data_IF_446838302743
#
_entry.id   IF_446838302743
#
_cell.length_a   1.000
_cell.length_b   1.000
_cell.length_c   1.000
_cell.angle_alpha   90.00
_cell.angle_beta   90.00
_cell.angle_gamma   90.00
#
_symmetry.space_group_name_H-M   'P 1'
#
loop_
_entity.id
_entity.type
_entity.pdbx_description
1 polymer ?
#
# COMPACT_ATOMS: atom_id res chain seq x y z
N UNK A 1 -20.98 -54.77 37.60
CA UNK A 1 -22.33 -54.76 37.37
C UNK A 1 -22.27 -53.47 36.67
N UNK A 2 -22.98 -53.28 35.85
CA UNK A 2 -23.40 -51.92 35.25
C UNK A 2 -23.71 -50.70 35.58
N UNK A 3 -22.96 -49.47 34.26
CA UNK A 3 -23.18 -48.64 34.18
C UNK A 3 -24.29 -47.84 34.90
N UNK A 4 -24.25 -46.26 34.67
CA UNK A 4 -24.68 -45.37 35.48
C UNK A 4 -24.10 -44.35 34.37
N UNK A 5 -24.79 -44.03 33.63
CA UNK A 5 -24.55 -42.19 33.11
C UNK A 5 -25.61 -41.59 33.01
N UNK A 6 -25.72 -39.71 33.90
CA UNK A 6 -26.60 -38.94 33.79
C UNK A 6 -25.91 -38.21 32.77
N UNK A 7 -27.26 -37.72 31.89
CA UNK A 7 -27.89 -36.28 31.81
C UNK A 7 -26.75 -35.29 30.49
N UNK A 8 -28.13 -35.11 29.32
CA UNK A 8 -28.46 -34.08 28.76
C UNK A 8 -28.63 -32.75 29.32
N UNK A 9 -27.68 -31.62 28.52
CA UNK A 9 -28.41 -30.43 28.69
C UNK A 9 -28.87 -29.73 27.45
N UNK A 10 -29.26 -29.39 26.87
CA UNK A 10 -30.31 -28.91 25.88
C UNK A 10 -29.80 -27.89 25.17
N UNK A 11 -30.28 -27.19 23.62
CA UNK A 11 -30.18 -26.32 22.85
C UNK A 11 -31.06 -25.27 23.57
N UNK A 12 -30.17 -23.93 23.36
CA UNK A 12 -30.95 -22.45 22.88
C UNK A 12 -31.71 -22.47 21.63
N UNK A 13 -32.83 -22.75 21.28
CA UNK A 13 -33.44 -22.25 20.23
C UNK A 13 -33.80 -20.80 20.21
N UNK A 14 -33.64 -20.12 18.73
CA UNK A 14 -34.22 -19.01 18.57
C UNK A 14 -35.18 -18.15 19.31
N UNK A 15 -35.37 -17.13 19.13
CA UNK A 15 -35.95 -15.79 19.89
C UNK A 15 -36.26 -15.09 18.88
N UNK A 16 -37.63 -14.99 18.23
CA UNK A 16 -38.66 -14.22 17.24
C UNK A 16 -39.12 -13.44 17.92
N UNK A 17 -38.90 -12.10 17.71
CA UNK A 17 -40.24 -10.60 18.39
C UNK A 17 -40.65 -10.05 17.27
N UNK A 18 -41.20 -10.45 16.08
CA UNK A 18 -42.04 -9.77 15.22
C UNK A 18 -43.28 -9.71 15.87
N UNK A 19 -44.09 -9.05 16.67
CA UNK A 19 -45.54 -8.84 16.94
C UNK A 19 -45.39 -7.16 17.56
N UNK A 20 -46.25 -6.19 17.59
CA UNK A 20 -47.68 -6.63 15.55
C UNK A 20 -48.12 -5.19 16.27
N UNK A 21 -48.85 -4.74 14.99
CA UNK A 21 -50.28 -3.90 14.90
C UNK A 21 -50.75 -2.96 15.57
N UNK A 22 -50.74 -1.67 15.05
CA UNK A 22 -52.25 -1.69 14.31
C UNK A 22 -52.21 -0.13 13.85
N UNK A 23 -52.78 -0.15 12.64
CA UNK A 23 -54.34 0.46 11.98
C UNK A 23 -54.56 1.94 12.17
N UNK A 24 -55.08 2.55 11.28
CA UNK A 24 -55.81 3.90 11.06
C UNK A 24 -55.18 5.02 9.87
N UNK A 25 -55.15 4.33 8.63
CA UNK A 25 -56.54 4.80 8.10
C UNK A 25 -56.98 6.20 8.08
N UNK A 26 -56.84 7.18 7.73
CA UNK A 26 -57.67 7.80 6.38
C UNK A 26 -57.47 9.31 5.85
N UNK A 27 -57.55 9.27 4.48
CA UNK A 27 -57.55 10.36 3.43
C UNK A 27 -58.13 11.72 3.66
N UNK A 28 -57.34 12.43 3.72
CA UNK A 28 -57.00 13.98 3.07
C UNK A 28 -56.10 14.52 2.16
N UNK A 29 -56.70 14.01 1.01
CA UNK A 29 -56.11 15.11 -0.59
C UNK A 29 -56.73 16.56 -0.14
N UNK A 30 -55.75 17.71 0.23
CA UNK A 30 -56.05 19.04 -0.38
C UNK A 30 -54.76 19.60 -0.27
N UNK A 31 -54.69 20.07 -1.48
CA UNK A 31 -54.18 21.56 -1.78
C UNK A 31 -52.23 21.61 -1.37
N UNK A 32 -51.73 21.74 -2.77
CA UNK A 32 -50.53 22.84 -2.79
C UNK A 32 -49.90 24.11 -2.65
N UNK A 33 -49.36 24.35 -1.32
CA UNK A 33 -49.27 25.55 -1.08
C UNK A 33 -48.43 26.20 -2.25
N UNK A 34 -48.53 27.36 -2.87
CA UNK A 34 -47.49 28.25 -4.04
C UNK A 34 -46.26 28.60 -3.08
N UNK A 35 -45.52 28.77 -4.09
CA UNK A 35 -44.15 28.74 -3.21
C UNK A 35 -43.89 30.14 -2.62
N UNK A 36 -43.77 30.51 -0.93
CA UNK A 36 -43.60 31.03 0.02
C UNK A 36 -42.37 31.00 -0.27
N UNK A 37 -41.19 32.09 -0.37
CA UNK A 37 -39.71 32.51 -0.35
C UNK A 37 -39.04 31.98 0.83
N UNK A 38 -38.69 30.79 0.37
CA UNK A 38 -37.37 30.41 1.58
C UNK A 38 -36.23 31.23 1.28
N UNK A 39 -36.15 32.16 2.15
CA UNK A 39 -34.90 33.05 2.38
C UNK A 39 -33.71 31.62 2.56
N UNK A 40 -33.14 31.57 1.37
CA UNK A 40 -31.48 30.52 1.66
C UNK A 40 -30.79 31.21 2.66
N UNK A 41 -30.86 30.63 4.00
CA UNK A 41 -29.74 30.20 4.69
C UNK A 41 -28.80 30.56 4.53
N UNK A 42 -27.82 31.04 4.14
CA UNK A 42 -26.71 32.15 3.79
C UNK A 42 -25.40 31.03 4.08
N UNK A 43 -25.28 29.70 4.60
CA UNK A 43 -24.08 28.94 4.77
C UNK A 43 -24.07 27.66 4.30
N UNK A 44 -24.30 27.52 3.03
CA UNK A 44 -24.18 26.80 2.52
C UNK A 44 -23.29 27.08 1.51
N UNK A 45 -22.63 28.24 1.56
CA UNK A 45 -21.37 29.10 0.39
C UNK A 45 -19.69 27.93 1.28
N UNK A 46 -19.84 28.35 2.56
CA UNK A 46 -18.76 27.86 3.85
C UNK A 46 -18.11 26.71 3.35
N UNK A 47 -18.72 25.56 3.44
CA UNK A 47 -18.18 24.37 3.19
C UNK A 47 -17.76 24.20 1.53
N UNK A 48 -18.15 25.01 0.72
CA UNK A 48 -17.35 25.20 -0.50
C UNK A 48 -15.74 25.45 -0.91
N UNK A 49 -15.59 26.82 0.13
CA UNK A 49 -14.31 27.41 0.22
C UNK A 49 -13.51 26.57 0.72
N UNK A 50 -13.63 26.24 1.34
CA UNK A 50 -13.02 25.32 2.08
C UNK A 50 -11.47 24.30 1.02
N UNK A 51 -12.55 23.67 0.31
CA UNK A 51 -12.04 22.77 -1.17
C UNK A 51 -11.67 23.76 -2.03
N UNK A 52 -11.88 24.96 -1.93
CA UNK A 52 -11.63 26.05 -3.10
C UNK A 52 -10.32 26.65 -3.17
N UNK A 53 -9.47 26.42 -1.81
CA UNK A 53 -8.52 27.33 -1.46
C UNK A 53 -7.21 26.59 -2.27
N UNK A 54 -7.04 27.53 -3.37
CA UNK A 54 -5.85 27.25 -4.37
C UNK A 54 -4.87 26.29 -3.35
N UNK A 55 -4.37 25.22 -3.43
CA UNK A 55 -2.94 25.18 -2.97
C UNK A 55 -1.73 25.91 -3.74
N UNK A 56 -1.36 27.33 -3.26
CA UNK A 56 -0.73 27.95 -4.36
C UNK A 56 0.14 27.32 -5.62
N UNK A 57 -0.57 27.41 -6.46
CA UNK A 57 0.21 27.20 -8.15
C UNK A 57 1.60 27.90 -8.16
N UNK A 58 1.97 28.12 -7.26
CA UNK A 58 3.47 29.11 -7.04
C UNK A 58 4.52 27.83 -8.03
N UNK A 59 4.91 27.99 -9.20
CA UNK A 59 6.13 27.62 -9.73
C UNK A 59 5.44 26.33 -9.91
N UNK A 60 5.26 26.06 -10.83
CA UNK A 60 5.43 24.61 -11.13
C UNK A 60 6.91 24.73 -12.42
N UNK A 61 7.95 24.71 -11.89
CA UNK A 61 9.33 24.63 -12.01
C UNK A 61 8.85 23.93 -13.66
N UNK A 62 9.17 24.31 -14.67
CA UNK A 62 8.62 24.12 -16.06
C UNK A 62 10.01 22.47 -16.46
N UNK A 63 8.85 21.54 -15.98
CA UNK A 63 8.72 20.15 -17.06
C UNK A 63 10.56 19.63 -16.58
N UNK A 64 10.97 19.79 -15.24
CA UNK A 64 12.68 19.51 -14.89
C UNK A 64 13.14 18.46 -16.47
N UNK A 65 13.82 18.56 -17.11
CA UNK A 65 14.22 18.01 -18.38
C UNK A 65 14.27 16.72 -17.83
N UNK A 66 14.04 15.61 -18.12
CA UNK A 66 13.86 14.34 -17.70
C UNK A 66 14.33 13.88 -18.74
N UNK A 67 16.02 13.30 -17.83
CA UNK A 67 17.65 13.10 -18.50
C UNK A 67 16.80 11.92 -19.74
N UNK A 68 16.43 12.26 -20.89
CA UNK A 68 15.95 11.96 -22.23
C UNK A 68 17.33 10.14 -22.14
N UNK A 69 16.64 9.58 -22.40
CA UNK A 69 17.23 8.06 -22.01
C UNK A 69 18.23 8.13 -23.11
N UNK A 70 19.41 8.80 -23.08
CA UNK A 70 20.54 8.17 -24.01
C UNK A 70 21.97 7.90 -22.96
N UNK A 71 21.46 8.29 -21.55
CA UNK A 71 22.49 8.03 -20.67
C UNK A 71 21.97 6.38 -20.07
N UNK A 72 23.63 5.61 -19.87
CA UNK A 72 23.55 4.59 -19.11
C UNK A 72 23.21 4.67 -17.38
N UNK A 73 22.07 5.60 -17.37
CA UNK A 73 21.92 6.24 -15.51
C UNK A 73 21.64 5.58 -14.79
N UNK A 74 22.28 4.91 -14.22
CA UNK A 74 21.90 4.02 -13.11
C UNK A 74 21.73 4.36 -11.71
N UNK A 75 21.04 3.84 -10.30
CA UNK A 75 20.49 4.09 -9.82
C UNK A 75 20.43 2.76 -8.31
N UNK A 76 21.07 3.02 -7.75
CA UNK A 76 21.13 1.59 -6.57
C UNK A 76 21.08 1.74 -5.39
N UNK A 77 19.62 1.56 -4.33
CA UNK A 77 19.83 1.64 -2.99
C UNK A 77 19.62 0.36 -2.11
N UNK A 78 20.42 0.21 -1.19
CA UNK A 78 20.17 -0.28 -0.11
C UNK A 78 20.00 -0.24 1.32
N UNK A 79 18.95 -0.73 1.52
CA UNK A 79 19.01 -0.29 3.31
C UNK A 79 19.11 -1.56 4.39
N UNK A 80 19.95 -1.12 5.58
CA UNK A 80 20.76 -2.03 6.06
C UNK A 80 21.18 -0.99 7.31
N UNK A 81 21.84 -1.60 8.13
CA UNK A 81 22.20 -1.43 9.32
C UNK A 81 21.18 -0.85 10.30
N UNK A 82 20.48 -1.52 10.44
CA UNK A 82 19.34 -1.22 12.09
C UNK A 82 20.14 -0.52 13.46
N UNK A 83 19.91 0.52 13.69
CA UNK A 83 20.91 1.34 14.68
C UNK A 83 19.48 1.92 15.76
N UNK A 84 19.51 1.60 17.02
CA UNK A 84 19.33 2.24 18.20
C UNK A 84 19.46 3.41 18.52
N UNK A 85 18.81 4.74 17.93
CA UNK A 85 19.21 6.15 18.41
C UNK A 85 18.35 6.55 19.53
N UNK A 86 19.21 7.15 20.57
CA UNK A 86 18.86 7.96 21.34
C UNK A 86 18.73 7.00 22.17
N UNK A 87 18.27 7.50 23.66
CA UNK A 87 17.78 6.85 25.04
C UNK A 87 16.51 7.04 25.40
N UNK A 88 15.60 6.04 26.12
CA UNK A 88 14.56 5.98 26.68
C UNK A 88 13.44 6.51 25.74
N UNK A 89 12.57 7.47 26.41
CA UNK A 89 11.24 7.47 25.63
C UNK A 89 11.43 8.25 23.95
N UNK A 90 12.36 8.60 23.94
CA UNK A 90 12.81 9.61 22.60
C UNK A 90 13.51 8.64 21.96
N UNK A 91 14.23 7.07 22.03
CA UNK A 91 14.86 6.90 21.20
C UNK A 91 14.23 6.00 20.25
N UNK A 92 14.95 5.51 19.22
CA UNK A 92 13.97 5.38 17.31
C UNK A 92 14.93 4.43 17.11
N UNK A 93 14.51 3.85 16.09
CA UNK A 93 15.22 3.17 15.03
C UNK A 93 15.26 3.60 13.61
N UNK A 94 16.88 3.84 13.87
CA UNK A 94 17.20 4.26 12.31
C UNK A 94 18.01 3.12 11.38
N UNK A 95 17.58 3.45 10.26
CA UNK A 95 18.72 2.31 9.16
C UNK A 95 19.47 3.46 7.83
N UNK A 96 20.40 2.45 7.69
CA UNK A 96 21.25 2.84 7.14
C UNK A 96 20.98 2.88 5.34
N UNK A 97 20.42 4.35 4.74
CA UNK A 97 19.99 4.18 3.57
C UNK A 97 21.59 4.41 2.37
N UNK A 98 22.14 3.70 1.77
CA UNK A 98 23.38 3.27 0.80
C UNK A 98 23.05 3.51 -0.66
N UNK A 99 23.20 4.91 -0.93
CA UNK A 99 23.17 5.10 -2.44
C UNK A 99 24.48 4.98 -3.27
N UNK A 100 24.15 4.09 -4.52
CA UNK A 100 25.17 4.34 -5.48
C UNK A 100 24.53 4.43 -6.92
N UNK A 101 25.05 5.68 -7.33
CA UNK A 101 24.38 6.57 -9.09
C UNK A 101 25.46 6.46 -9.33
N UNK A 102 25.31 6.90 -10.96
CA UNK A 102 26.29 7.96 -12.11
C UNK A 102 25.04 9.30 -12.47
N UNK A 103 24.08 9.18 -11.86
CA UNK A 103 23.25 10.24 -12.24
C UNK A 103 24.19 11.36 -11.94
N UNK A 104 24.04 12.66 -13.16
CA UNK A 104 25.14 14.05 -12.51
C UNK A 104 24.07 14.77 -11.67
N UNK A 105 22.82 14.88 -11.42
CA UNK A 105 22.78 15.64 -10.59
C UNK A 105 22.56 15.30 -8.84
N UNK A 106 23.45 14.20 -8.89
CA UNK A 106 23.96 13.46 -7.16
C UNK A 106 25.31 14.41 -6.84
N UNK A 107 25.74 14.84 -6.02
CA UNK A 107 27.01 15.27 -5.74
C UNK A 107 27.90 14.25 -5.92
N UNK A 108 27.73 13.22 -5.30
CA UNK A 108 28.80 11.79 -4.89
C UNK A 108 28.14 10.78 -5.78
N UNK A 109 29.02 9.68 -5.89
CA UNK A 109 28.67 8.25 -6.91
C UNK A 109 28.08 7.32 -5.66
N UNK A 110 29.06 7.47 -4.72
CA UNK A 110 28.47 6.31 -3.69
C UNK A 110 28.62 7.52 -2.73
N UNK A 111 27.44 7.08 -1.59
CA UNK A 111 26.79 8.03 -0.27
C UNK A 111 26.01 6.75 0.78
N UNK A 112 26.14 7.42 1.85
CA UNK A 112 25.00 6.97 2.56
C UNK A 112 24.64 7.79 3.78
N UNK A 113 23.41 7.63 3.82
CA UNK A 113 22.90 8.24 5.37
C UNK A 113 21.94 7.72 6.08
N UNK A 114 21.74 8.30 7.61
CA UNK A 114 20.43 7.27 8.20
C UNK A 114 19.36 8.09 8.25
N UNK A 115 18.66 7.23 8.12
CA UNK A 115 16.79 7.74 7.87
C UNK A 115 16.22 6.78 9.30
N UNK A 116 15.62 7.44 9.63
CA UNK A 116 14.07 6.79 10.23
C UNK A 116 12.97 6.29 9.98
N UNK A 117 12.30 5.47 10.38
CA UNK A 117 11.00 5.27 9.25
C UNK A 117 9.75 6.01 9.53
N UNK A 118 10.13 7.28 9.83
CA UNK A 118 9.38 8.26 9.91
C UNK A 118 9.52 8.82 8.75
N UNK A 119 10.56 9.19 8.27
CA UNK A 119 11.48 10.23 7.48
C UNK A 119 10.68 9.24 5.84
N UNK A 120 10.91 8.03 5.58
CA UNK A 120 10.38 7.26 4.64
C UNK A 120 9.15 7.56 4.54
N UNK A 121 8.21 8.20 5.90
CA UNK A 121 6.73 8.20 5.63
C UNK A 121 6.79 9.92 5.01
N UNK A 122 7.64 10.91 5.81
CA UNK A 122 7.19 12.07 5.04
C UNK A 122 8.15 12.45 3.58
N UNK A 123 9.06 11.79 2.90
CA UNK A 123 8.87 11.63 1.39
C UNK A 123 7.85 10.75 0.83
N UNK A 124 7.38 10.29 1.13
CA UNK A 124 6.16 9.36 0.63
C UNK A 124 5.30 10.65 0.29
N UNK A 125 4.66 11.31 1.54
CA UNK A 125 3.94 12.47 1.52
C UNK A 125 4.16 13.29 1.01
N UNK A 126 5.38 14.25 0.75
CA UNK A 126 5.80 14.80 0.06
C UNK A 126 6.17 15.17 -1.39
N UNK A 127 5.87 13.85 -1.92
CA UNK A 127 6.22 13.25 -3.31
C UNK A 127 4.23 12.70 -3.43
N UNK A 128 3.39 12.50 -3.02
CA UNK A 128 2.38 12.12 -2.88
C UNK A 128 1.45 13.85 -2.81
N UNK A 129 2.03 14.40 -2.46
CA UNK A 129 1.42 15.99 -3.03
C UNK A 129 1.89 16.65 -4.01
N UNK A 130 2.94 16.30 -4.68
CA UNK A 130 3.60 16.99 -6.04
C UNK A 130 2.90 16.41 -6.88
N UNK A 131 3.17 14.90 -6.70
CA UNK A 131 2.64 14.07 -8.29
C UNK A 131 1.96 13.33 -8.31
N UNK A 132 0.55 12.87 -7.51
CA UNK A 132 -0.61 12.07 -7.49
C UNK A 132 -1.40 12.57 -8.09
N UNK A 133 -1.41 13.62 -8.01
CA UNK A 133 -2.17 15.02 -8.63
C UNK A 133 -2.35 15.43 -10.06
N UNK A 134 -0.91 14.80 -10.87
CA UNK A 134 -0.33 14.85 -12.03
C UNK A 134 -0.49 13.07 -12.59
N UNK A 135 -1.09 12.13 -11.88
CA UNK A 135 -1.26 11.09 -12.75
C UNK A 135 0.36 10.25 -12.36
N UNK A 136 1.39 10.21 -11.58
CA UNK A 136 2.11 9.55 -11.16
C UNK A 136 1.88 8.67 -10.23
N UNK A 137 2.02 7.18 -10.76
CA UNK A 137 2.04 6.36 -9.50
C UNK A 137 3.59 6.23 -8.98
N UNK A 138 2.88 6.83 -7.04
CA UNK A 138 3.68 6.84 -6.58
C UNK A 138 3.60 5.44 -5.52
N UNK A 139 5.24 5.29 -5.43
CA UNK A 139 5.51 3.42 -4.55
C UNK A 139 5.03 3.84 -2.95
N UNK A 140 3.72 2.95 -2.91
CA UNK A 140 3.03 3.01 -1.56
C UNK A 140 4.30 2.84 -0.45
N UNK A 141 4.23 3.72 0.86
CA UNK A 141 5.05 3.81 1.95
C UNK A 141 4.89 2.17 2.38
N UNK A 142 5.99 2.21 3.45
CA UNK A 142 5.62 0.56 4.03
C UNK A 142 4.66 0.68 5.25
N UNK A 143 3.85 -0.27 5.30
CA UNK A 143 2.99 -0.36 6.42
C UNK A 143 3.54 0.53 8.04
N UNK A 144 2.87 0.71 8.88
CA UNK A 144 3.08 1.21 10.06
C UNK A 144 2.71 -0.31 10.98
N UNK A 145 3.12 -1.47 10.82
CA UNK A 145 2.93 -2.18 11.25
C UNK A 145 3.19 -1.86 13.22
N UNK A 146 1.99 -1.64 14.05
CA UNK A 146 1.41 -1.36 15.36
C UNK A 146 2.06 -2.46 16.21
N UNK A 147 2.00 -3.61 15.32
CA UNK A 147 1.87 -5.09 16.53
C UNK A 147 3.54 -4.75 17.46
N UNK A 148 4.57 -4.30 16.18
CA UNK A 148 6.16 -4.35 16.91
C UNK A 148 6.24 -3.01 17.21
N UNK A 149 5.84 -1.69 16.74
CA UNK A 149 6.16 -1.12 17.71
C UNK A 149 5.41 -0.76 19.27
N UNK A 150 4.68 -1.25 19.34
CA UNK A 150 3.85 -1.90 20.59
C UNK A 150 4.71 -2.38 21.44
N UNK A 151 5.34 -4.13 21.00
CA UNK A 151 6.27 -4.87 21.52
C UNK A 151 7.85 -4.02 21.96
N UNK A 152 8.26 -3.28 21.03
CA UNK A 152 9.24 -2.70 21.08
C UNK A 152 9.33 -1.82 22.54
N UNK A 153 8.43 -1.36 22.68
CA UNK A 153 7.94 -0.66 24.23
C UNK A 153 7.18 -0.82 24.93
N UNK A 154 6.31 -2.29 25.11
CA UNK A 154 5.93 -2.85 26.29
C UNK A 154 6.93 -3.45 27.03
N UNK A 155 8.47 -3.75 26.75
CA UNK A 155 8.88 -4.52 28.03
C UNK A 155 10.31 -4.21 27.76
N UNK A 156 10.37 -3.52 28.70
CA UNK A 156 12.14 -3.15 29.17
C UNK A 156 12.80 -4.24 29.64
N UNK A 157 12.34 -5.26 30.38
CA UNK A 157 13.19 -6.60 30.85
C UNK A 157 12.98 -7.81 29.88
N UNK A 158 12.64 -7.64 29.03
CA UNK A 158 12.68 -8.79 27.68
C UNK A 158 13.08 -8.22 26.46
N UNK A 159 13.50 -6.93 25.90
CA UNK A 159 14.18 -6.26 24.87
C UNK A 159 15.57 -5.90 24.48
N UNK A 160 16.08 -7.14 24.96
CA UNK A 160 17.44 -7.22 25.04
C UNK A 160 17.20 -7.37 22.94
N UNK A 161 18.66 -6.00 22.25
CA UNK A 161 18.67 -6.62 20.83
C UNK A 161 18.92 -8.08 20.99
N UNK A 162 18.45 -9.28 20.55
CA UNK A 162 18.97 -10.57 20.77
C UNK A 162 17.39 -11.34 20.39
N UNK A 163 16.63 -10.89 21.16
CA UNK A 163 15.41 -11.93 20.75
C UNK A 163 14.59 -12.14 19.15
N UNK A 164 14.70 -12.95 19.00
CA UNK A 164 14.24 -13.81 17.68
C UNK A 164 13.20 -12.69 16.53
N UNK A 165 12.11 -12.51 17.47
CA UNK A 165 10.73 -11.66 16.88
C UNK A 165 11.20 -10.55 16.95
N UNK A 166 12.01 -9.50 17.41
CA UNK A 166 12.53 -8.28 17.40
C UNK A 166 13.74 -8.08 16.09
N UNK A 167 13.94 -8.95 16.05
CA UNK A 167 14.90 -8.91 14.60
C UNK A 167 14.22 -9.50 13.60
N UNK A 168 13.10 -10.39 13.58
CA UNK A 168 12.67 -10.92 12.43
C UNK A 168 11.65 -9.16 11.80
N UNK A 169 10.83 -8.81 12.84
CA UNK A 169 10.08 -7.44 12.83
C UNK A 169 11.22 -6.18 12.08
N UNK A 170 12.53 -6.55 13.01
CA UNK A 170 13.52 -4.93 11.46
C UNK A 170 13.49 -5.43 10.14
N UNK A 171 14.05 -6.89 10.46
CA UNK A 171 14.46 -7.53 8.69
C UNK A 171 13.17 -6.74 8.26
N UNK A 172 12.24 -7.43 8.60
CA UNK A 172 10.91 -7.36 7.67
C UNK A 172 10.42 -6.14 6.75
N UNK A 173 10.85 -4.67 8.20
CA UNK A 173 10.66 -3.07 7.88
C UNK A 173 11.70 -2.98 7.28
N UNK A 174 13.26 -3.27 7.19
CA UNK A 174 13.95 -2.68 6.80
C UNK A 174 14.22 -2.87 5.27
N UNK A 175 13.44 -4.62 4.69
CA UNK A 175 13.24 -5.32 3.45
C UNK A 175 12.00 -4.40 2.72
N UNK A 176 11.06 -3.76 3.65
CA UNK A 176 10.06 -2.88 2.67
C UNK A 176 10.37 -1.48 2.38
N UNK A 177 11.41 -1.38 3.64
CA UNK A 177 11.63 0.46 3.23
C UNK A 177 12.85 0.27 2.32
N UNK A 178 13.75 -0.89 1.68
CA UNK A 178 14.54 -0.83 0.86
C UNK A 178 13.59 -0.99 -0.46
N UNK A 179 12.61 -1.69 -0.70
CA UNK A 179 11.58 -1.63 -1.86
C UNK A 179 10.68 -0.57 -2.12
N UNK A 180 10.81 0.49 -0.86
CA UNK A 180 9.89 1.56 -0.99
C UNK A 180 10.75 2.16 -2.07
N UNK A 181 11.94 2.82 -1.63
CA UNK A 181 13.09 3.67 -1.71
C UNK A 181 13.95 3.11 -3.65
N UNK A 182 13.80 1.70 -3.23
CA UNK A 182 14.45 1.31 -4.92
C UNK A 182 13.48 1.75 -6.06
N UNK A 183 11.49 1.08 -5.27
CA UNK A 183 10.82 1.82 -6.93
C UNK A 183 10.72 2.65 -6.80
N UNK A 184 11.18 3.96 -5.77
CA UNK A 184 10.51 5.46 -5.85
C UNK A 184 12.07 5.93 -7.53
N UNK A 185 13.03 5.11 -7.01
CA UNK A 185 14.60 5.78 -7.49
C UNK A 185 14.63 5.13 -9.33
N UNK A 186 14.08 4.23 -9.24
CA UNK A 186 13.76 3.69 -10.56
C UNK A 186 12.44 4.29 -11.22
N UNK A 187 11.90 5.47 -11.02
CA UNK A 187 10.90 5.88 -11.41
C UNK A 187 12.01 7.18 -12.19
N UNK A 188 11.95 7.52 -13.58
CA UNK A 188 12.17 9.09 -14.23
C UNK A 188 12.44 10.00 -13.74
N UNK A 189 11.03 10.72 -13.23
CA UNK A 189 10.63 12.00 -12.55
C UNK A 189 11.47 11.94 -11.16
N UNK A 190 10.83 10.87 -9.88
CA UNK A 190 11.22 10.84 -8.73
C UNK A 190 12.37 10.69 -8.47
N UNK A 191 13.11 9.73 -9.26
CA UNK A 191 14.63 9.66 -8.75
C UNK A 191 15.27 10.75 -8.89
N UNK A 192 14.81 12.13 -9.52
CA UNK A 192 15.73 13.16 -9.89
C UNK A 192 14.79 14.49 -8.88
N UNK A 193 13.56 14.09 -8.43
CA UNK A 193 13.07 15.37 -7.25
C UNK A 193 14.25 15.72 -6.49
N UNK A 194 13.72 17.05 -6.40
CA UNK A 194 15.02 17.85 -5.39
C UNK A 194 14.79 16.99 -3.67
N UNK A 195 13.47 16.90 -3.23
CA UNK A 195 13.27 16.39 -1.87
C UNK A 195 13.47 14.80 -1.63
N UNK A 196 13.37 13.82 -2.63
CA UNK A 196 14.11 12.73 -2.47
C UNK A 196 15.30 12.89 -2.82
N UNK A 197 16.00 13.39 -3.65
CA UNK A 197 17.65 13.17 -3.57
C UNK A 197 18.57 13.93 -2.58
N UNK A 198 17.51 14.81 -1.89
CA UNK A 198 17.73 15.46 -0.19
C UNK A 198 17.46 14.55 0.75
N UNK A 199 16.57 13.92 0.56
CA UNK A 199 16.16 12.61 1.47
C UNK A 199 17.58 11.16 1.43
N UNK A 200 18.23 11.20 0.04
CA UNK A 200 19.13 10.25 -0.17
C UNK A 200 20.23 11.08 0.46
N UNK A 201 21.05 11.82 -0.28
CA UNK A 201 21.82 12.56 0.24
C UNK A 201 22.28 13.25 1.41
N UNK A 202 21.23 13.94 1.77
CA UNK A 202 21.24 15.51 3.01
C UNK A 202 22.39 14.08 4.50
N UNK A 203 23.04 14.85 5.12
CA UNK A 203 23.91 14.60 5.92
C UNK A 203 22.86 15.03 7.19
N UNK A 204 22.03 15.70 7.26
CA UNK A 204 21.14 16.76 8.55
C UNK A 204 20.20 16.06 8.51
N UNK A 205 19.54 15.44 9.94
CA UNK A 205 18.52 15.05 10.43
C UNK A 205 17.46 15.94 9.93
N UNK A 206 16.65 15.20 8.87
CA UNK A 206 15.45 15.59 8.20
C UNK A 206 14.44 16.36 9.46
N UNK A 207 14.04 17.51 9.55
CA UNK A 207 12.41 17.39 9.93
C UNK A 207 11.36 16.85 10.38
N UNK A 208 11.12 16.64 11.53
CA UNK A 208 10.16 15.74 12.18
C UNK A 208 8.93 15.81 11.50
N UNK A 209 8.29 14.99 10.32
CA UNK A 209 7.14 14.57 9.95
C UNK A 209 5.86 14.26 11.29
N UNK A 210 5.56 15.30 11.51
CA UNK A 210 4.74 15.51 12.63
C UNK A 210 3.55 15.00 12.14
N UNK A 211 2.59 14.64 10.61
CA UNK A 211 1.52 13.98 10.11
C UNK A 211 1.58 13.29 9.82
N UNK A 212 2.67 12.26 9.87
CA UNK A 212 2.30 10.57 9.34
C UNK A 212 1.48 9.76 9.79
N UNK A 213 0.11 10.31 10.81
CA UNK A 213 -0.63 9.84 11.51
C UNK A 213 -1.63 9.13 10.16
N UNK A 214 -2.00 9.88 8.99
CA UNK A 214 -2.73 9.38 7.79
C UNK A 214 -2.30 8.15 7.20
N UNK A 215 -0.66 8.03 7.59
CA UNK A 215 -0.10 6.17 6.57
C UNK A 215 -0.09 5.23 7.64
N UNK A 216 -0.66 5.20 8.51
CA UNK A 216 -1.37 4.21 9.15
C UNK A 216 -2.80 3.72 7.89
N UNK A 217 -2.63 2.29 8.11
CA UNK A 217 -3.71 1.41 7.21
C UNK A 217 -4.59 2.00 7.24
N UNK A 218 -5.25 2.26 8.27
CA UNK A 218 -6.33 3.07 8.81
C UNK A 218 -7.05 4.63 7.86
N UNK A 219 -5.50 5.26 8.28
CA UNK A 219 -5.75 6.86 7.54
C UNK A 219 -6.04 6.53 6.03
N UNK A 220 -4.92 5.60 5.26
CA UNK A 220 -4.81 5.81 3.88
C UNK A 220 -6.69 4.87 3.85
N UNK A 221 -7.42 3.93 4.41
CA UNK A 221 -8.95 3.79 4.73
C UNK A 221 -9.92 5.03 4.57
N UNK A 222 -9.23 6.12 5.52
CA UNK A 222 -10.26 6.82 5.98
C UNK A 222 -10.25 8.12 5.30
N UNK A 223 -8.91 7.85 4.47
CA UNK A 223 -8.85 8.95 2.85
C UNK A 223 -9.71 8.21 1.68
N UNK A 224 -9.67 6.79 1.49
CA UNK A 224 -10.43 6.57 0.78
C UNK A 224 -12.28 6.54 0.68
N UNK A 225 -12.17 6.46 2.40
CA UNK A 225 -14.06 6.66 2.42
C UNK A 225 -14.17 8.35 2.29
N UNK A 226 -13.43 9.18 3.13
CA UNK A 226 -14.02 10.72 3.10
C UNK A 226 -13.69 10.92 1.72
N UNK A 227 -13.00 10.56 0.80
CA UNK A 227 -12.86 11.10 -0.88
C UNK A 227 -14.41 9.74 -1.41
N UNK A 228 -14.19 8.89 -0.98
CA UNK A 228 -15.74 8.03 -1.59
C UNK A 228 -17.27 9.28 -1.06
N UNK A 229 -17.09 9.48 0.16
CA UNK A 229 -18.20 10.71 1.02
C UNK A 229 -18.28 12.01 -0.06
N UNK A 230 -17.32 13.09 -0.32
CA UNK A 230 -17.09 13.86 -0.99
C UNK A 230 -17.11 13.77 -2.64
N UNK A 231 -17.18 12.40 -3.10
CA UNK A 231 -17.36 12.20 -4.21
C UNK A 231 -19.42 11.99 -4.24
N UNK A 232 -19.65 11.14 -3.38
CA UNK A 232 -21.30 11.08 -3.10
C UNK A 232 -21.93 12.55 -2.77
N UNK A 233 -21.00 13.46 -2.27
CA UNK A 233 -21.55 14.98 -2.58
C UNK A 233 -21.91 15.55 -3.89
N UNK A 234 -21.26 15.28 -4.99
CA UNK A 234 -20.67 15.97 -6.07
C UNK A 234 -21.30 14.76 -6.79
N UNK A 235 -22.90 15.13 -7.10
CA UNK A 235 -23.78 14.64 -8.44
C UNK A 235 -23.30 13.97 -9.75
N UNK A 236 -21.96 14.51 -10.23
CA UNK A 236 -21.50 14.05 -11.28
C UNK A 236 -20.98 12.78 -11.53
N UNK A 237 -21.69 11.43 -11.69
CA UNK A 237 -21.17 10.45 -12.26
C UNK A 237 -20.22 10.79 -13.29
N UNK A 238 -18.21 10.01 -13.41
CA UNK A 238 -18.11 10.62 -14.48
C UNK A 238 -18.79 9.11 -15.50
N UNK A 239 -19.68 9.43 -16.61
CA UNK A 239 -19.73 8.38 -17.88
C UNK A 239 -18.17 8.10 -18.62
N UNK A 240 -17.74 7.22 -18.27
CA UNK A 240 -16.45 7.09 -18.86
C UNK A 240 -16.36 6.77 -20.33
N UNK A 241 -16.14 7.68 -20.99
CA UNK A 241 -16.23 7.68 -22.28
C UNK A 241 -14.86 7.09 -23.23
N UNK A 242 -14.08 7.15 -22.56
CA UNK A 242 -12.77 6.55 -23.25
C UNK A 242 -12.45 4.97 -23.03
N UNK A 243 -12.48 3.76 -23.71
CA UNK A 243 -12.90 2.85 -23.29
C UNK A 243 -11.78 2.13 -22.96
N UNK A 244 -10.23 3.17 -22.99
CA UNK A 244 -8.90 2.43 -22.74
C UNK A 244 -9.28 2.46 -21.20
N UNK A 245 -9.87 3.82 -20.51
CA UNK A 245 -9.97 3.63 -19.24
C UNK A 245 -10.81 2.57 -18.40
N UNK A 246 -11.83 2.71 -19.13
CA UNK A 246 -12.83 1.02 -18.89
C UNK A 246 -12.09 -0.08 -18.83
N UNK A 247 -11.17 -0.52 -19.87
CA UNK A 247 -10.88 -1.65 -20.16
C UNK A 247 -9.95 -1.87 -19.21
N UNK A 248 -9.11 -0.60 -18.61
CA UNK A 248 -7.73 -0.96 -18.06
C UNK A 248 -8.42 -0.82 -16.26
N UNK A 249 -9.30 0.19 -15.68
CA UNK A 249 -10.02 -0.44 -14.67
C UNK A 249 -10.35 -1.55 -14.39
N UNK A 250 -10.89 -2.31 -15.46
CA UNK A 250 -11.33 -3.83 -14.84
C UNK A 250 -10.21 -4.75 -15.23
N UNK A 251 -9.07 -4.44 -15.88
CA UNK A 251 -8.10 -5.24 -16.18
C UNK A 251 -7.02 -5.06 -14.46
N UNK A 252 -6.83 -3.79 -13.95
CA UNK A 252 -6.18 -3.42 -12.71
C UNK A 252 -7.06 -4.19 -11.77
N UNK A 253 -8.36 -4.26 -11.36
CA UNK A 253 -9.26 -4.90 -10.63
C UNK A 253 -9.57 -6.24 -10.30
N UNK A 254 -9.39 -6.85 -11.70
CA UNK A 254 -9.13 -8.26 -11.78
C UNK A 254 -8.19 -9.16 -11.15
N UNK A 255 -6.39 -8.22 -11.82
CA UNK A 255 -5.60 -8.43 -11.06
C UNK A 255 -4.93 -8.09 -10.01
N UNK A 256 -5.86 -6.97 -9.44
CA UNK A 256 -5.70 -6.70 -7.65
C UNK A 256 -6.08 -8.25 -7.43
N UNK A 257 -7.51 -8.38 -7.44
CA UNK A 257 -8.33 -9.29 -6.94
C UNK A 257 -7.51 -10.77 -7.06
N UNK A 258 -7.12 -11.02 -7.99
CA UNK A 258 -6.31 -12.37 -7.99
C UNK A 258 -4.89 -12.53 -7.31
N UNK A 259 -4.24 -11.38 -6.93
CA UNK A 259 -2.97 -11.22 -6.54
C UNK A 259 -3.44 -11.13 -4.80
N UNK A 260 -4.80 -10.86 -4.50
CA UNK A 260 -4.64 -10.91 -3.07
C UNK A 260 -5.44 -12.31 -2.81
N UNK A 261 -5.94 -13.06 -3.61
CA UNK A 261 -5.94 -14.14 -3.68
C UNK A 261 -5.00 -15.24 -3.36
N UNK A 262 -3.81 -15.21 -4.07
CA UNK A 262 -2.35 -15.73 -4.11
C UNK A 262 -1.58 -15.12 -3.14
N UNK A 263 -1.86 -14.16 -2.55
CA UNK A 263 -1.41 -13.47 -1.19
C UNK A 263 -1.37 -14.22 -0.24
N UNK A 264 -2.83 -14.30 0.05
CA UNK A 264 -3.60 -15.19 1.04
C UNK A 264 -3.10 -16.99 0.96
N UNK A 265 -3.03 -17.62 -0.38
CA UNK A 265 -2.42 -18.94 0.05
C UNK A 265 -0.82 -18.83 0.03
N UNK A 266 -0.44 -17.71 0.01
CA UNK A 266 1.24 -17.37 0.25
C UNK A 266 1.30 -17.20 1.67
N UNK A 267 0.34 -16.09 2.42
CA UNK A 267 0.65 -16.47 4.16
C UNK A 267 -0.02 -17.70 4.45
N UNK A 268 -0.85 -18.58 4.22
CA UNK A 268 -0.83 -19.86 4.57
C UNK A 268 -0.13 -20.96 5.08
N UNK A 269 0.98 -21.13 3.37
CA UNK A 269 1.72 -21.45 3.07
C UNK A 269 2.81 -21.12 4.32
N UNK A 270 3.52 -19.91 4.25
CA UNK A 270 4.18 -19.30 5.21
C UNK A 270 4.23 -19.88 7.44
N UNK A 271 3.01 -19.51 7.19
CA UNK A 271 2.07 -20.09 7.99
C UNK A 271 2.39 -21.17 8.47
N UNK A 272 2.02 -22.39 7.65
CA UNK A 272 1.98 -23.99 7.49
C UNK A 272 3.31 -24.55 7.64
N UNK A 273 4.95 -23.76 6.99
CA UNK A 273 5.77 -24.26 6.69
C UNK A 273 6.42 -24.17 8.31
N UNK A 274 5.79 -22.89 8.42
CA UNK A 274 6.64 -22.60 10.05
C UNK A 274 6.15 -23.37 10.83
N UNK A 275 4.47 -23.83 11.24
CA UNK A 275 4.40 -24.72 12.22
C UNK A 275 4.83 -26.21 11.87
N UNK A 276 5.14 -26.50 10.28
CA UNK A 276 5.84 -28.01 9.99
C UNK A 276 7.67 -27.92 10.54
N UNK A 277 8.06 -26.60 10.01
CA UNK A 277 9.35 -26.52 11.46
C UNK A 277 9.38 -26.97 12.51
N UNK A 278 8.47 -25.96 13.30
CA UNK A 278 8.69 -25.94 14.96
C UNK A 278 8.25 -28.01 14.86
N UNK A 279 7.27 -28.38 14.47
CA UNK A 279 6.60 -29.75 14.92
C UNK A 279 8.05 -30.88 14.35
N UNK A 280 8.66 -30.64 13.35
CA UNK A 280 10.20 -31.25 12.73
C UNK A 280 11.36 -31.43 14.40
N UNK A 281 11.14 -30.31 14.69
CA UNK A 281 12.06 -29.92 16.10
C UNK A 281 11.62 -30.94 16.66
N UNK A 282 10.41 -31.17 17.57
CA UNK A 282 9.84 -31.82 18.65
C UNK A 282 9.67 -33.32 18.31
N UNK A 283 10.10 -33.85 16.84
CA UNK A 283 9.89 -35.00 16.59
C UNK A 283 11.66 -35.31 16.38
N UNK A 284 12.76 -33.87 16.12
CA UNK A 284 14.12 -34.59 16.30
C UNK A 284 14.33 -34.54 17.95
N UNK A 285 13.50 -33.97 18.76
CA UNK A 285 13.99 -34.33 20.15
C UNK A 285 13.77 -34.97 20.47
N UNK A 286 12.25 -35.57 20.31
CA UNK A 286 11.70 -36.98 20.89
C UNK A 286 12.48 -38.00 20.30
N UNK A 287 12.93 -37.92 19.24
CA UNK A 287 13.98 -39.30 18.25
C UNK A 287 15.42 -39.15 19.08
N UNK A 288 15.69 -38.20 19.70
CA UNK A 288 16.63 -38.15 20.52
C UNK A 288 16.92 -38.66 21.55
N UNK A 289 15.63 -38.59 22.56
CA UNK A 289 14.99 -38.96 24.08
C UNK A 289 14.98 -40.74 23.47
N UNK A 290 14.29 -41.08 22.74
CA UNK A 290 14.17 -42.71 22.48
C UNK A 290 15.52 -43.36 22.19
N UNK A 291 16.84 -42.17 21.39
CA UNK A 291 18.04 -42.99 21.29
C UNK A 291 18.57 -43.45 22.78
N UNK A 292 18.18 -42.66 24.02
CA UNK A 292 18.75 -42.62 25.08
C UNK A 292 18.04 -43.75 25.78
N UNK A 293 16.72 -44.20 25.49
CA UNK A 293 16.29 -45.44 26.07
C UNK A 293 16.54 -46.58 25.69
N UNK A 294 17.19 -46.41 24.57
CA UNK A 294 16.45 -47.78 23.58
C UNK A 294 18.06 -48.75 23.89
N UNK A 295 17.86 -50.14 24.25
CA UNK A 295 18.76 -50.70 24.92
C UNK A 295 19.38 -51.41 23.24
N UNK A 296 18.92 -51.56 22.34
CA UNK A 296 19.46 -52.06 20.99
C UNK A 296 19.90 -51.06 20.28
N UNK A 297 21.83 -51.67 20.34
CA UNK A 297 22.89 -50.67 19.72
C UNK A 297 22.74 -50.01 18.50
N UNK A 298 22.13 -50.89 17.59
CA UNK A 298 21.98 -50.36 15.87
C UNK A 298 20.50 -49.24 16.16
N UNK A 299 19.57 -49.99 16.63
CA UNK A 299 18.72 -48.78 16.77
C UNK A 299 18.33 -46.92 17.50
N UNK A 300 19.57 -47.27 18.58
CA UNK A 300 19.51 -46.07 19.28
C UNK A 300 20.34 -45.89 18.37
N UNK A 301 21.55 -46.16 18.00
CA UNK A 301 22.57 -45.00 16.90
C UNK A 301 21.70 -44.41 15.53
N UNK A 302 20.82 -44.95 15.05
CA UNK A 302 19.92 -44.54 13.90
C UNK A 302 18.92 -44.18 14.67
N UNK A 303 17.90 -44.03 15.85
CA UNK A 303 17.41 -43.12 16.32
C UNK A 303 18.33 -41.71 16.34
N UNK A 304 19.00 -41.68 17.13
CA UNK A 304 20.17 -40.52 16.62
C UNK A 304 20.81 -39.92 16.14
N UNK A 305 21.02 -40.35 14.74
CA UNK A 305 21.12 -40.03 13.83
C UNK A 305 19.75 -39.18 13.36
N UNK A 306 18.63 -40.25 12.79
CA UNK A 306 17.64 -39.77 12.54
C UNK A 306 17.23 -38.31 13.18
N UNK A 307 17.48 -38.16 14.56
CA UNK A 307 17.40 -36.93 15.25
C UNK A 307 18.10 -35.26 14.72
N UNK A 308 19.54 -35.86 14.58
CA UNK A 308 20.07 -35.23 14.03
C UNK A 308 20.14 -34.79 12.63
N UNK A 309 19.46 -35.26 11.66
CA UNK A 309 19.16 -35.19 10.38
C UNK A 309 17.29 -34.57 10.16
N UNK A 310 16.65 -34.80 10.90
CA UNK A 310 15.49 -33.74 11.70
C UNK A 310 15.89 -32.73 11.74
N UNK A 311 16.58 -32.36 13.01
CA UNK A 311 17.34 -31.40 13.28
C UNK A 311 18.13 -29.98 12.02
N UNK A 312 18.43 -31.03 11.38
CA UNK A 312 18.87 -29.79 10.12
C UNK A 312 17.80 -30.20 9.14
N UNK A 313 16.44 -30.93 9.12
CA UNK A 313 15.50 -30.42 7.81
C UNK A 313 15.12 -29.14 8.80
N UNK A 314 14.25 -29.38 10.36
CA UNK A 314 13.78 -27.90 11.21
C UNK A 314 14.32 -26.95 10.99
N UNK A 315 15.69 -26.49 10.46
CA UNK A 315 16.41 -25.10 10.20
C UNK A 315 16.07 -24.97 8.27
N UNK A 316 16.31 -25.70 8.12
CA UNK A 316 15.91 -25.82 6.28
C UNK A 316 14.50 -25.30 5.79
N UNK A 317 13.76 -25.77 6.68
CA UNK A 317 12.05 -25.97 6.75
C UNK A 317 11.99 -24.21 7.11
N UNK A 318 12.68 -23.65 8.23
CA UNK A 318 12.68 -22.42 8.54
C UNK A 318 13.02 -21.72 7.93
N UNK A 319 13.58 -21.96 7.17
CA UNK A 319 14.75 -20.78 6.13
C UNK A 319 13.78 -20.80 4.68
N UNK A 320 13.53 -21.89 4.04
CA UNK A 320 12.62 -22.10 3.08
C UNK A 320 11.15 -21.29 3.34
N UNK A 321 10.75 -21.21 4.63
CA UNK A 321 9.31 -20.58 4.99
C UNK A 321 9.89 -18.84 4.96
N UNK A 322 11.25 -18.83 5.22
CA UNK A 322 11.36 -17.20 5.32
C UNK A 322 11.72 -16.48 3.56
N UNK A 323 11.76 -17.69 2.87
CA UNK A 323 12.16 -17.25 1.48
C UNK A 323 10.86 -17.52 0.95
N UNK A 324 9.60 -18.43 1.23
CA UNK A 324 8.13 -18.00 1.11
C UNK A 324 7.65 -16.53 1.66
N UNK A 325 8.15 -16.12 2.66
CA UNK A 325 7.62 -14.79 2.86
C UNK A 325 8.18 -13.59 2.14
N UNK A 326 9.95 -13.61 2.20
CA UNK A 326 10.47 -12.17 1.53
C UNK A 326 10.87 -12.39 0.48
N UNK A 327 10.76 -13.17 -0.24
CA UNK A 327 10.54 -13.45 -1.73
C UNK A 327 9.77 -13.47 -2.55
N UNK A 328 8.86 -13.91 -2.00
CA UNK A 328 7.48 -13.84 -2.62
C UNK A 328 5.83 -13.69 -2.07
N UNK A 329 5.90 -13.86 -0.57
CA UNK A 329 4.51 -13.63 -0.31
C UNK A 329 4.75 -11.57 0.07
N UNK A 330 5.74 -11.23 0.42
CA UNK A 330 6.23 -9.71 0.82
C UNK A 330 6.26 -8.50 -0.81
N UNK A 331 6.56 -9.49 -1.62
CA UNK A 331 6.55 -8.71 -3.03
C UNK A 331 5.19 -8.97 -3.58
N UNK A 332 4.53 -10.02 -3.31
CA UNK A 332 2.84 -10.03 -3.92
C UNK A 332 1.79 -8.45 -3.12
N UNK A 333 2.26 -8.42 -2.02
CA UNK A 333 1.71 -7.55 -1.04
C UNK A 333 2.23 -5.94 -1.63
N UNK A 334 3.64 -5.97 -1.85
CA UNK A 334 4.10 -4.58 -2.27
C UNK A 334 3.28 -4.19 -4.07
N UNK A 335 2.75 -5.25 -4.63
CA UNK A 335 2.08 -5.24 -5.56
C UNK A 335 0.98 -4.79 -5.84
N UNK A 336 0.20 -5.48 -4.66
CA UNK A 336 -0.86 -5.12 -4.30
C UNK A 336 -1.26 -3.65 -3.60
N UNK A 337 -0.39 -2.95 -3.08
CA UNK A 337 0.11 -1.77 -2.64
C UNK A 337 -0.13 -0.74 -3.85
N UNK A 338 1.11 -1.36 -4.56
CA UNK A 338 1.06 -0.90 -6.45
C UNK A 338 -0.35 -0.16 -6.71
N UNK A 339 -1.53 -1.43 -6.93
CA UNK A 339 -2.43 -1.43 -7.51
C UNK A 339 -3.51 -0.52 -6.88
N UNK A 340 -2.99 -0.28 -5.41
CA UNK A 340 -3.92 0.15 -4.53
C UNK A 340 -3.40 2.17 -4.76
N UNK A 341 -2.44 2.06 -5.35
CA UNK A 341 -1.68 3.89 -5.79
C UNK A 341 -2.19 3.58 -7.04
N UNK A 342 -2.02 2.52 -8.17
CA UNK A 342 -2.97 2.96 -9.29
C UNK A 342 -4.11 3.44 -9.41
N UNK A 343 -5.32 3.04 -8.32
CA UNK A 343 -6.14 3.09 -7.89
C UNK A 343 -6.88 4.72 -7.89
N UNK A 344 -5.32 5.08 -6.75
CA UNK A 344 -5.18 6.74 -6.29
C UNK A 344 -5.54 7.80 -7.44
N UNK A 345 -4.61 7.32 -8.61
CA UNK A 345 -4.23 7.91 -9.59
C UNK A 345 -5.59 8.18 -10.58
N UNK A 346 -6.30 7.00 -11.01
CA UNK A 346 -7.59 6.84 -11.39
C UNK A 346 -8.66 7.71 -10.76
N UNK A 347 -8.63 7.70 -9.68
CA UNK A 347 -9.22 8.86 -8.97
C UNK A 347 -9.06 9.86 -8.67
N UNK A 348 -7.76 10.45 -8.91
CA UNK A 348 -7.94 11.64 -9.25
C UNK A 348 -8.03 12.51 -11.00
N UNK A 349 -7.80 11.60 -11.47
CA UNK A 349 -8.43 11.65 -13.41
C UNK A 349 -9.63 11.91 -12.72
N UNK A 350 -10.48 11.30 -11.91
CA UNK A 350 -12.13 11.44 -12.00
C UNK A 350 -12.49 13.04 -11.07
N UNK A 351 -11.65 13.02 -10.19
CA UNK A 351 -11.96 14.62 -9.81
C UNK A 351 -11.67 15.61 -10.90
N UNK A 352 -10.59 15.61 -11.78
CA UNK A 352 -9.88 16.27 -12.16
C UNK A 352 -11.01 16.15 -13.92
N UNK A 353 -11.64 15.64 -14.02
CA UNK A 353 -13.19 15.16 -14.94
C UNK A 353 -14.41 16.09 -14.36
N UNK A 354 -14.86 15.91 -12.96
CA UNK A 354 -15.59 16.87 -12.37
C UNK A 354 -15.17 17.91 -12.44
N UNK A 355 -14.02 18.73 -11.74
CA UNK A 355 -14.42 19.70 -11.87
C UNK A 355 -14.30 20.64 -13.14
N UNK A 356 -14.09 19.62 -14.29
CA UNK A 356 -14.12 20.49 -15.45
C UNK A 356 -16.04 20.16 -16.01
N UNK A 357 -16.62 19.29 -16.10
CA UNK A 357 -17.97 19.25 -15.87
C UNK A 357 -18.64 20.15 -14.75
N UNK A 358 -18.08 20.69 -13.90
CA UNK A 358 -18.35 22.01 -13.01
C UNK A 358 -18.38 23.00 -13.85
N UNK A 359 -17.50 23.39 -13.96
CA UNK A 359 -16.65 24.66 -14.73
C UNK A 359 -17.75 24.47 -16.40
N UNK A 360 -17.77 23.59 -16.85
CA UNK A 360 -18.95 23.78 -18.04
C UNK A 360 -20.28 24.01 -17.63
N UNK A 361 -20.88 23.49 -16.71
CA UNK A 361 -21.77 24.06 -16.10
C UNK A 361 -22.16 25.56 -15.70
N UNK A 362 -20.92 25.68 -14.95
CA UNK A 362 -21.25 27.24 -14.35
C UNK A 362 -21.21 28.26 -15.40
N UNK A 363 -20.05 27.92 -16.74
CA UNK A 363 -19.98 28.81 -17.87
C UNK A 363 -21.35 28.58 -18.48
N UNK A 364 -22.34 27.69 -19.01
CA UNK A 364 -23.39 27.65 -19.00
C UNK A 364 -24.64 28.65 -18.37
N UNK A 365 -24.32 28.37 -17.18
CA UNK A 365 -25.27 29.37 -16.52
C UNK A 365 -24.82 30.57 -16.87
N UNK A 366 -23.34 30.82 -16.58
CA UNK A 366 -23.21 32.34 -17.49
C UNK A 366 -23.42 32.91 -18.66
N UNK A 367 -23.61 32.50 -19.98
CA UNK A 367 -23.91 32.64 -20.76
C UNK A 367 -25.41 32.70 -21.04
N UNK A 368 -26.09 32.10 -19.71
CA UNK A 368 -27.65 32.27 -20.11
C UNK A 368 -28.09 33.17 -19.63
N UNK A 369 -27.15 33.71 -18.07
CA UNK A 369 -27.38 35.29 -17.68
C UNK A 369 -27.49 36.41 -18.57
N UNK A 370 -25.98 35.79 -19.64
CA UNK A 370 -26.22 37.08 -20.15
C UNK A 370 -26.93 37.41 -21.19
N UNK A 371 -27.65 36.15 -22.17
CA UNK A 371 -28.70 35.95 -23.08
C UNK A 371 -29.64 36.60 -22.28
N UNK A 372 -30.21 36.37 -21.29
CA UNK A 372 -31.12 37.14 -20.38
C UNK A 372 -30.63 38.68 -20.38
N UNK A 373 -30.11 39.11 -19.61
CA UNK A 373 -30.05 40.83 -20.07
C UNK A 373 -30.08 41.03 -21.22
N UNK A 374 -29.57 40.19 -21.99
CA UNK A 374 -29.58 40.85 -23.61
C UNK A 374 -31.01 41.25 -24.34
N UNK A 375 -31.63 40.48 -23.43
CA UNK A 375 -33.10 40.06 -23.88
C UNK A 375 -34.02 40.98 -23.18
N UNK A 376 -33.66 41.54 -22.03
CA UNK A 376 -34.17 42.18 -21.22
C UNK A 376 -33.89 43.91 -21.07
N UNK A 377 -32.66 44.00 -22.67
CA UNK A 377 -31.98 45.37 -22.97
C UNK A 377 -31.75 45.47 -21.41
N UNK A 378 -30.55 45.36 -20.78
CA UNK A 378 -30.22 45.66 -19.91
C UNK A 378 -28.63 46.13 -19.90
N UNK A 379 -28.48 46.70 -20.80
CA UNK A 379 -27.21 47.13 -21.19
C UNK A 379 -25.67 47.70 -19.97
N UNK A 380 -25.99 48.08 -18.94
CA UNK A 380 -25.40 48.43 -17.54
C UNK A 380 -25.17 47.01 -17.24
N UNK A 381 -25.42 45.84 -17.40
CA UNK A 381 -25.55 44.71 -17.05
C UNK A 381 -24.24 43.70 -18.16
N UNK A 382 -24.40 43.95 -19.01
CA UNK A 382 -24.00 43.43 -20.42
C UNK A 382 -22.65 43.10 -20.20
N UNK A 383 -21.88 43.79 -20.11
CA UNK A 383 -19.99 43.85 -19.63
C UNK A 383 -19.83 43.46 -18.56
N UNK A 384 -20.28 43.35 -17.92
CA UNK A 384 -20.01 42.57 -16.49
C UNK A 384 -20.13 41.00 -16.43
N UNK A 385 -21.27 40.49 -17.36
CA UNK A 385 -22.09 38.99 -17.97
C UNK A 385 -21.02 39.19 -18.52
N UNK A 386 -20.50 39.29 -19.73
CA UNK A 386 -19.61 39.03 -20.83
C UNK A 386 -18.36 38.93 -20.10
N UNK A 387 -17.45 39.40 -18.69
CA UNK A 387 -16.29 39.34 -17.96
C UNK A 387 -16.41 37.80 -17.37
N UNK A 388 -17.61 37.71 -16.54
CA UNK A 388 -18.08 36.36 -15.86
C UNK A 388 -17.81 34.85 -17.03
N UNK A 389 -18.33 35.25 -18.45
CA UNK A 389 -18.16 34.36 -19.16
C UNK A 389 -16.84 33.98 -19.34
N UNK A 390 -16.44 34.98 -19.69
CA UNK A 390 -14.55 35.22 -20.22
C UNK A 390 -14.01 34.47 -18.79
N UNK A 391 -14.26 34.39 -18.12
CA UNK A 391 -13.18 33.81 -16.77
C UNK A 391 -14.04 32.49 -16.40
N UNK A 392 -14.93 31.84 -16.50
CA UNK A 392 -15.70 31.13 -16.68
C UNK A 392 -15.20 29.95 -18.17
N UNK A 393 -14.77 30.73 -19.25
CA UNK A 393 -14.13 30.29 -20.34
C UNK A 393 -12.93 30.00 -20.22
N UNK A 394 -12.21 30.77 -19.72
CA UNK A 394 -10.84 30.40 -19.58
C UNK A 394 -10.35 29.01 -18.54
N UNK A 395 -11.32 29.05 -16.69
CA UNK A 395 -11.55 28.64 -16.44
C UNK A 395 -11.41 27.08 -16.72
N UNK A 396 -12.87 26.82 -18.06
CA UNK A 396 -13.17 25.27 -18.64
C UNK A 396 -12.08 24.94 -19.27
N UNK A 397 -11.47 26.03 -20.04
CA UNK A 397 -9.85 25.35 -20.95
C UNK A 397 -9.11 24.62 -19.68
N UNK A 398 -8.79 25.35 -18.75
CA UNK A 398 -7.85 25.07 -17.91
C UNK A 398 -7.97 23.82 -17.39
N UNK A 399 -9.11 23.24 -16.81
CA UNK A 399 -9.65 22.19 -16.01
C UNK A 399 -10.20 21.33 -17.21
N UNK A 400 -9.80 21.39 -18.67
CA UNK A 400 -9.76 20.22 -19.44
C UNK A 400 -8.61 20.05 -19.76
N UNK A 401 -7.57 21.32 -19.67
CA UNK A 401 -6.21 20.81 -20.28
C UNK A 401 -5.80 20.02 -18.89
N UNK A 402 -6.08 20.13 -17.64
CA UNK A 402 -5.44 19.37 -16.25
C UNK A 402 -6.22 18.05 -16.54
N UNK A 403 -7.65 17.54 -17.07
CA UNK A 403 -7.88 16.45 -17.25
C UNK A 403 -7.23 15.66 -18.56
N UNK A 404 -6.97 16.52 -19.92
CA UNK A 404 -6.28 15.77 -20.53
C UNK A 404 -5.14 15.68 -20.48
N UNK A 405 -4.32 16.30 -19.82
CA UNK A 405 -2.69 15.88 -19.19
C UNK A 405 -2.59 15.10 -18.28
N UNK A 406 -3.42 14.57 -16.97
CA UNK A 406 -3.52 13.69 -16.47
C UNK A 406 -3.94 12.45 -17.03
N UNK A 407 -4.98 11.81 -17.70
CA UNK A 407 -5.56 11.08 -18.65
C UNK A 407 -4.03 10.86 -19.48
N UNK A 408 -3.23 11.49 -20.17
CA UNK A 408 -2.45 11.44 -20.74
C UNK A 408 -1.01 10.72 -20.11
N UNK A 409 -0.92 11.41 -18.90
CA UNK A 409 0.01 11.15 -17.98
C UNK A 409 -0.28 9.32 -17.55
N UNK A 410 -1.19 9.07 -17.14
CA UNK A 410 -1.74 8.11 -16.18
C UNK A 410 -1.12 6.25 -17.78
N UNK A 411 -1.83 7.16 -18.44
CA UNK A 411 -1.46 5.98 -19.68
C UNK A 411 -0.25 5.56 -20.10
N UNK A 412 0.46 6.56 -20.07
CA UNK A 412 2.55 6.32 -20.03
C UNK A 412 2.37 5.79 -18.32
N UNK A 413 2.11 6.08 -17.59
CA UNK A 413 2.56 5.37 -16.14
C UNK A 413 2.15 3.98 -16.30
N UNK A 414 0.60 3.77 -16.92
CA UNK A 414 0.52 2.12 -17.07
C UNK A 414 1.23 1.60 -17.74
N UNK A 415 1.82 1.85 -18.81
CA UNK A 415 2.74 1.27 -19.73
C UNK A 415 3.95 1.12 -19.17
N UNK A 416 4.84 2.00 -18.44
CA UNK A 416 5.85 2.13 -17.65
C UNK A 416 6.10 0.65 -16.44
N UNK A 417 4.41 0.99 -15.45
CA UNK A 417 4.49 0.00 -14.61
C UNK A 417 4.23 -1.35 -15.52
N UNK A 418 3.29 -1.77 -16.40
CA UNK A 418 3.37 -3.05 -16.70
C UNK A 418 4.09 -3.72 -17.14
N UNK A 419 5.53 -3.20 -17.86
CA UNK A 419 6.55 -3.64 -18.51
C UNK A 419 7.77 -4.17 -17.11
N UNK A 420 7.64 -2.80 -15.95
CA UNK A 420 8.23 -3.13 -14.87
C UNK A 420 8.20 -4.75 -13.99
N UNK A 421 6.40 -4.39 -14.02
CA UNK A 421 5.82 -5.43 -13.31
C UNK A 421 5.87 -6.79 -13.97
N UNK A 422 5.94 -7.48 -15.31
CA UNK A 422 6.28 -8.09 -16.00
C UNK A 422 7.43 -8.87 -15.40
N UNK A 423 8.62 -7.92 -15.43
CA UNK A 423 9.97 -7.77 -15.30
C UNK A 423 10.22 -8.39 -13.90
N UNK A 424 9.93 -7.40 -13.00
CA UNK A 424 10.24 -7.93 -11.68
C UNK A 424 9.28 -9.25 -10.80
N UNK A 425 8.27 -10.11 -11.83
CA UNK A 425 7.33 -10.82 -11.54
C UNK A 425 8.41 -12.24 -12.00
N UNK A 426 9.07 -11.98 -13.22
CA UNK A 426 9.72 -12.96 -14.02
C UNK A 426 10.90 -13.45 -12.89
N UNK A 427 11.71 -12.47 -12.50
CA UNK A 427 13.33 -12.38 -11.79
C UNK A 427 12.46 -12.69 -10.58
N UNK A 428 11.79 -12.55 -9.12
CA UNK A 428 11.28 -12.95 -8.41
C UNK A 428 10.88 -14.13 -8.43
N UNK A 429 10.21 -14.69 -9.58
CA UNK A 429 9.23 -15.91 -9.07
C UNK A 429 10.70 -17.20 -9.84
N UNK A 430 11.79 -16.32 -10.35
CA UNK A 430 12.80 -17.59 -11.02
C UNK A 430 13.26 -17.55 -9.77
N UNK A 431 13.98 -16.35 -9.11
CA UNK A 431 14.32 -16.66 -7.45
C UNK A 431 13.84 -17.52 -6.94
N UNK A 432 12.36 -17.07 -6.30
CA UNK A 432 11.84 -17.86 -5.48
C UNK A 432 11.81 -19.59 -5.90
N UNK A 433 11.49 -19.98 -7.29
CA UNK A 433 11.47 -21.55 -7.53
C UNK A 433 12.73 -22.05 -7.53
N UNK A 434 14.09 -21.25 -7.52
CA UNK A 434 15.25 -21.55 -7.42
C UNK A 434 15.85 -21.87 -6.08
N UNK A 435 15.09 -21.12 -5.56
CA UNK A 435 15.84 -21.39 -3.72
C UNK A 435 14.78 -22.41 -3.40
N UNK A 436 13.23 -22.78 -3.97
CA UNK A 436 12.77 -23.85 -2.88
C UNK A 436 13.47 -25.34 -3.59
N UNK A 437 13.86 -25.38 -4.95
CA UNK A 437 14.65 -26.48 -5.36
C UNK A 437 16.09 -26.47 -4.55
N UNK A 438 16.97 -25.75 -4.30
CA UNK A 438 18.01 -25.63 -3.30
C UNK A 438 17.69 -26.39 -2.03
N UNK A 439 16.31 -25.78 -1.75
CA UNK A 439 16.21 -26.54 -0.22
C UNK A 439 15.77 -27.50 -0.20
N UNK A 440 14.73 -28.67 -1.24
CA UNK A 440 14.40 -29.81 -1.42
C UNK A 440 15.86 -30.64 -1.78
N UNK A 441 16.81 -29.99 -2.92
CA UNK A 441 18.02 -30.94 -2.91
C UNK A 441 18.66 -30.90 -1.87
N UNK A 442 18.63 -30.18 -0.61
CA UNK A 442 19.59 -29.86 0.74
C UNK A 442 18.95 -31.36 1.26
N UNK A 443 16.97 -31.29 1.34
CA UNK A 443 16.46 -32.27 1.73
C UNK A 443 17.02 -33.72 1.58
N UNK A 444 16.81 -34.16 0.43
CA UNK A 444 17.41 -35.25 -0.13
C UNK A 444 18.56 -35.95 0.22
N UNK A 445 19.77 -34.58 0.31
CA UNK A 445 21.05 -34.91 0.54
C UNK A 445 21.10 -35.25 1.74
N UNK A 446 20.32 -35.02 3.01
CA UNK A 446 20.25 -35.43 4.98
C UNK A 446 20.07 -37.02 4.58
N UNK A 447 18.79 -37.19 3.78
CA UNK A 447 18.15 -38.05 3.90
C UNK A 447 18.37 -39.56 3.33
N UNK A 448 19.75 -39.11 2.24
CA UNK A 448 20.79 -40.06 1.99
C UNK A 448 21.73 -40.18 2.37
N UNK A 449 22.41 -39.60 3.55
CA UNK A 449 23.40 -39.11 4.23
C UNK A 449 22.35 -40.29 5.37
N UNK A 450 20.89 -40.05 5.57
CA UNK A 450 20.80 -41.28 6.98
C UNK A 450 20.43 -42.69 6.34
N UNK A 451 20.22 -43.07 5.42
CA UNK A 451 20.10 -44.19 4.56
C UNK A 451 20.77 -45.37 5.01
N UNK A 452 22.04 -45.09 5.02
CA UNK A 452 22.61 -46.63 5.78
C UNK A 452 22.48 -46.62 6.95
N UNK A 453 22.65 -45.71 7.81
CA UNK A 453 21.97 -45.83 9.43
C UNK A 453 20.72 -46.47 9.48
N UNK A 454 19.69 -46.45 8.79
CA UNK A 454 18.28 -47.52 9.08
C UNK A 454 18.74 -48.89 8.58
N UNK A 455 19.38 -48.89 7.44
CA UNK A 455 20.01 -50.43 7.03
C UNK A 455 20.43 -51.17 7.87
N UNK A 456 20.95 -50.56 8.81
CA UNK A 456 22.21 -51.16 10.01
C UNK A 456 21.52 -51.83 10.88
N UNK A 457 20.17 -51.46 11.09
CA UNK A 457 18.88 -52.31 12.40
C UNK A 457 18.72 -53.16 12.10
N UNK A 458 18.24 -54.09 10.76
CA UNK A 458 18.50 -55.30 10.50
C UNK A 458 19.23 -56.17 10.94
#
# INVERSE_FOLDING_TARGET
MEVESPEHTRDFAEVDINNGAATGSEDEEEEVPAPGSVTLDRNESDLFVSALSPSSIGDIHPLQEVLTDDGDYFISIVVSDPQKIGDGMGSYLAYKVTTKTNIPKFKRSEFSTLRRFSDFLGIHDLLVGKYMRLGRIIPPAPSKNIIGSTKVKISPQQSEPGTPMTQEWVEIRRAALERFVHRTAQHPVLRVDLDFMNFLESDQELPRSVNTSALSGAGVIRLFNKVGETVNKITYKMDENDPWFDDKITEVESLDANLQKLHNAMKSLVTSRRELSLLTGLVAKSAAMLSTCEEHTGLSRALSNLADVEEKIELLRSEQANSDFFILAEFIKDYLGLFGAIKCIFHERVKAFQNWQYAQMQLSKRRENRGRFELANRADKLDQAQQEVDEWQGKVQRCQQQFDDISAEIKREMERFELTRVKDFKVNIIKYIEDQMAHQQQIVSYWEAFAPFAREIV
#
